data_IF_693387155463
#
_entry.id   IF_693387155463
#
_cell.length_a   1.000
_cell.length_b   1.000
_cell.length_c   1.000
_cell.angle_alpha   90.00
_cell.angle_beta   90.00
_cell.angle_gamma   90.00
#
_symmetry.space_group_name_H-M   'P 1'
#
loop_
_entity.id
_entity.type
_entity.pdbx_description
1 polymer ?
#
# COMPACT_ATOMS: atom_id res chain seq x y z
N UNK A 1 -83.38 2.23 25.87
CA UNK A 1 -83.17 3.91 25.65
C UNK A 1 -81.69 4.17 25.93
N UNK A 2 -80.92 5.05 24.67
CA UNK A 2 -79.86 4.70 24.84
C UNK A 2 -79.28 6.37 25.22
N UNK A 3 -78.36 6.18 26.05
CA UNK A 3 -77.39 7.32 26.05
C UNK A 3 -75.79 7.19 26.05
N UNK A 4 -75.20 7.89 25.27
CA UNK A 4 -73.99 7.50 25.30
C UNK A 4 -73.48 8.75 25.93
N UNK A 5 -72.03 8.74 27.12
CA UNK A 5 -71.29 9.91 27.36
C UNK A 5 -70.10 9.66 27.45
N UNK A 6 -69.48 10.75 27.07
CA UNK A 6 -68.15 10.97 26.29
C UNK A 6 -66.94 11.29 26.93
N UNK A 7 -66.07 10.62 27.30
CA UNK A 7 -64.95 11.01 27.37
C UNK A 7 -64.25 12.14 28.90
N UNK A 8 -63.43 11.53 29.51
CA UNK A 8 -62.51 11.86 30.02
C UNK A 8 -61.63 11.64 31.07
N UNK A 9 -61.02 10.42 30.61
CA UNK A 9 -59.76 9.76 31.94
C UNK A 9 -58.35 10.09 31.29
N UNK A 10 -57.47 11.23 31.37
CA UNK A 10 -56.65 11.21 32.27
C UNK A 10 -55.33 10.48 32.76
N UNK A 11 -54.70 10.49 32.12
CA UNK A 11 -53.37 9.33 32.89
C UNK A 11 -52.65 8.13 31.84
N UNK A 12 -51.58 8.59 30.89
CA UNK A 12 -50.75 7.78 30.71
C UNK A 12 -49.79 8.25 31.75
N UNK A 13 -49.51 7.33 33.14
CA UNK A 13 -48.02 7.00 33.68
C UNK A 13 -47.63 5.48 32.99
N UNK A 14 -47.29 5.50 32.23
CA UNK A 14 -45.82 4.64 31.72
C UNK A 14 -44.35 5.15 32.42
N UNK A 15 -44.27 4.60 33.89
CA UNK A 15 -43.26 4.53 34.51
C UNK A 15 -42.20 4.35 33.88
N UNK A 16 -41.01 5.47 32.84
CA UNK A 16 -39.85 5.06 32.40
C UNK A 16 -38.97 4.96 33.26
N UNK A 17 -38.53 3.49 33.23
CA UNK A 17 -37.15 3.16 33.77
C UNK A 17 -35.98 3.85 33.74
N UNK A 18 -35.68 5.22 33.84
CA UNK A 18 -34.62 6.21 33.59
C UNK A 18 -32.98 5.11 34.24
N UNK A 19 -33.04 4.32 34.44
CA UNK A 19 -31.96 3.46 34.40
C UNK A 19 -31.43 2.38 33.59
N UNK A 20 -32.42 2.21 32.45
CA UNK A 20 -32.43 1.70 31.02
C UNK A 20 -31.63 2.36 30.03
N UNK A 21 -32.26 3.82 29.82
CA UNK A 21 -31.66 4.69 28.65
C UNK A 21 -30.56 5.06 29.11
N UNK A 22 -29.78 5.22 30.48
CA UNK A 22 -28.30 5.33 30.56
C UNK A 22 -27.17 4.16 30.38
N UNK A 23 -27.98 2.98 30.25
CA UNK A 23 -27.15 1.92 29.84
C UNK A 23 -26.96 1.61 28.42
N UNK A 24 -28.61 1.95 27.79
CA UNK A 24 -29.04 1.70 26.16
C UNK A 24 -27.75 2.95 25.63
N UNK A 25 -27.85 4.03 26.17
CA UNK A 25 -27.23 5.18 25.81
C UNK A 25 -25.20 5.02 25.53
N UNK A 26 -25.02 4.63 26.79
CA UNK A 26 -23.70 4.62 27.12
C UNK A 26 -22.98 2.94 26.06
N UNK A 27 -24.05 2.18 25.88
CA UNK A 27 -23.43 1.01 24.88
C UNK A 27 -23.75 1.69 23.37
N UNK A 28 -24.45 2.18 23.01
CA UNK A 28 -24.39 3.14 21.75
C UNK A 28 -22.79 3.80 21.39
N UNK A 29 -22.70 5.07 22.29
CA UNK A 29 -21.28 5.40 22.49
C UNK A 29 -20.16 4.49 22.24
N UNK A 30 -20.49 3.60 23.79
CA UNK A 30 -19.30 3.01 23.10
C UNK A 30 -18.46 1.83 21.61
N UNK A 31 -20.02 1.24 21.24
CA UNK A 31 -19.99 0.69 19.75
C UNK A 31 -19.39 1.37 18.79
N UNK A 32 -19.83 2.98 19.13
CA UNK A 32 -19.45 3.95 17.95
C UNK A 32 -17.98 4.33 18.57
N UNK A 33 -17.43 4.36 19.31
CA UNK A 33 -16.04 4.68 19.79
C UNK A 33 -15.01 3.55 19.04
N UNK A 34 -15.54 2.01 19.25
CA UNK A 34 -14.88 0.92 19.02
C UNK A 34 -14.53 0.79 17.31
N UNK A 35 -15.93 1.04 16.48
CA UNK A 35 -16.05 0.97 14.84
C UNK A 35 -15.06 2.44 14.02
N UNK A 36 -15.19 3.76 15.65
CA UNK A 36 -13.88 4.69 15.32
C UNK A 36 -12.71 4.34 14.78
N UNK A 37 -12.57 3.28 16.36
CA UNK A 37 -10.96 3.07 15.92
C UNK A 37 -10.52 1.74 15.05
N UNK A 38 -11.54 1.07 14.35
CA UNK A 38 -11.00 -0.11 13.34
C UNK A 38 -11.29 0.88 12.23
N UNK A 39 -12.15 1.51 11.95
CA UNK A 39 -12.26 2.22 10.58
C UNK A 39 -10.65 3.43 10.42
N UNK A 40 -9.91 4.07 11.56
CA UNK A 40 -8.83 4.43 11.80
C UNK A 40 -7.29 3.25 11.21
N UNK A 41 -8.18 2.30 11.81
CA UNK A 41 -6.14 1.23 11.87
C UNK A 41 -6.22 0.34 9.92
N UNK A 42 -7.69 0.85 9.34
CA UNK A 42 -7.45 0.00 7.76
C UNK A 42 -6.72 1.65 7.18
N UNK A 43 -5.88 2.61 7.49
CA UNK A 43 -5.57 3.87 6.56
C UNK A 43 -4.21 3.83 6.90
N UNK A 44 -3.29 2.66 7.32
CA UNK A 44 -2.28 2.89 7.85
C UNK A 44 -1.15 2.43 6.58
N UNK A 45 -1.97 1.79 5.52
CA UNK A 45 -0.76 1.36 4.81
C UNK A 45 -0.43 2.44 3.82
N UNK A 46 0.81 2.90 4.05
CA UNK A 46 1.21 4.34 3.28
C UNK A 46 2.45 3.59 2.71
N UNK A 47 2.23 2.77 1.23
CA UNK A 47 3.22 2.16 0.33
C UNK A 47 5.25 3.22 0.36
N UNK A 48 5.57 2.94 1.56
CA UNK A 48 6.75 3.83 1.40
C UNK A 48 7.61 3.16 0.03
N UNK A 49 7.69 3.79 -0.62
CA UNK A 49 8.78 3.12 -2.14
C UNK A 49 10.13 3.02 -1.66
N UNK A 50 10.43 1.78 -1.92
CA UNK A 50 11.76 1.44 -1.30
C UNK A 50 12.81 2.22 -2.03
N UNK A 51 13.76 2.93 -1.54
CA UNK A 51 15.03 3.69 -2.21
C UNK A 51 15.55 2.32 -3.37
N UNK A 52 15.98 2.28 -4.24
CA UNK A 52 16.73 1.37 -4.96
C UNK A 52 18.12 1.70 -4.19
N UNK A 53 18.45 0.27 -3.66
CA UNK A 53 19.92 0.11 -3.32
C UNK A 53 20.96 0.47 -4.29
N UNK A 54 21.91 1.72 -4.57
CA UNK A 54 22.46 1.79 -5.43
C UNK A 54 24.27 1.54 -4.92
N UNK A 55 24.65 1.13 -5.97
CA UNK A 55 26.20 0.63 -6.12
C UNK A 55 27.35 1.47 -6.48
N UNK A 56 28.08 1.94 -5.72
CA UNK A 56 29.28 2.88 -6.29
C UNK A 56 30.41 1.63 -7.66
N UNK A 57 30.70 2.26 -8.33
CA UNK A 57 31.97 1.85 -9.29
C UNK A 57 33.03 0.88 -8.78
N UNK A 58 33.22 0.73 -7.46
CA UNK A 58 34.49 0.58 -7.13
C UNK A 58 33.31 -0.96 -6.48
N UNK A 59 32.60 -0.86 -5.96
CA UNK A 59 31.69 -2.23 -5.44
C UNK A 59 30.96 -3.10 -6.66
N UNK A 60 30.90 -2.61 -7.70
CA UNK A 60 30.21 -3.55 -8.78
C UNK A 60 31.36 -3.78 -9.37
N UNK A 61 32.48 -3.51 -8.99
CA UNK A 61 33.53 -4.23 -9.52
C UNK A 61 33.89 -5.35 -8.77
N UNK A 62 33.85 -5.45 -7.40
CA UNK A 62 33.68 -6.42 -6.54
C UNK A 62 32.92 -7.35 -6.76
N UNK A 63 31.83 -7.15 -6.99
CA UNK A 63 30.44 -7.65 -7.07
C UNK A 63 30.57 -8.96 -8.62
N UNK A 64 31.39 -7.90 -9.57
CA UNK A 64 31.79 -8.83 -11.03
C UNK A 64 32.78 -9.76 -10.67
N UNK A 65 33.87 -9.77 -9.16
CA UNK A 65 34.92 -10.68 -9.16
C UNK A 65 34.29 -11.81 -8.46
N UNK A 66 33.05 -11.23 -7.06
CA UNK A 66 32.62 -12.40 -6.15
C UNK A 66 31.64 -13.12 -6.70
N UNK A 67 30.39 -12.08 -7.31
CA UNK A 67 29.22 -12.75 -7.20
C UNK A 67 28.25 -12.72 -8.70
N UNK A 68 29.32 -12.13 -9.82
CA UNK A 68 28.82 -12.39 -10.74
C UNK A 68 27.69 -11.90 -11.44
N UNK A 69 27.00 -10.63 -11.23
CA UNK A 69 25.42 -10.29 -10.72
C UNK A 69 25.64 -9.99 -12.79
N UNK A 70 24.03 -9.95 -13.00
CA UNK A 70 23.88 -9.39 -14.43
C UNK A 70 23.42 -8.08 -14.22
N UNK A 71 24.30 -7.82 -15.43
CA UNK A 71 24.57 -6.14 -15.25
C UNK A 71 23.56 -5.91 -16.96
N UNK A 72 22.74 -5.02 -16.74
CA UNK A 72 21.69 -4.74 -17.83
C UNK A 72 22.48 -3.16 -17.94
N UNK A 73 22.40 -2.94 -19.27
CA UNK A 73 22.48 -1.46 -20.14
C UNK A 73 20.72 -1.16 -20.05
N UNK A 74 20.34 0.10 -19.31
CA UNK A 74 18.93 0.36 -19.76
C UNK A 74 19.07 1.38 -20.73
N UNK A 75 20.34 2.08 -21.07
CA UNK A 75 20.54 3.50 -21.88
C UNK A 75 19.49 3.59 -23.05
N UNK A 76 19.26 4.87 -23.39
CA UNK A 76 18.35 4.93 -24.26
C UNK A 76 18.93 5.09 -25.55
N UNK A 77 18.11 4.11 -26.95
CA UNK A 77 19.45 4.52 -28.48
C UNK A 77 20.29 5.21 -28.40
N UNK A 78 20.09 6.64 -28.56
CA UNK A 78 20.60 7.14 -29.08
C UNK A 78 22.13 7.41 -28.27
N UNK A 79 22.00 7.03 -26.85
CA UNK A 79 22.87 7.28 -25.56
C UNK A 79 24.17 5.47 -26.01
N UNK A 80 23.10 4.50 -26.11
CA UNK A 80 24.00 3.49 -26.26
C UNK A 80 24.79 3.10 -27.59
N UNK A 81 24.20 3.48 -28.79
CA UNK A 81 24.96 3.81 -29.90
C UNK A 81 25.58 4.79 -29.87
N UNK A 82 26.16 5.91 -29.46
CA UNK A 82 26.82 7.16 -29.22
C UNK A 82 28.22 6.34 -28.38
N UNK A 83 28.23 5.62 -27.43
CA UNK A 83 28.78 5.10 -26.16
C UNK A 83 30.07 4.40 -26.94
N UNK A 84 31.27 4.81 -27.07
CA UNK A 84 32.50 4.17 -27.23
C UNK A 84 32.95 2.54 -26.14
N UNK A 85 32.13 2.96 -24.98
CA UNK A 85 32.30 2.65 -23.76
C UNK A 85 31.45 1.65 -23.61
N UNK A 86 31.46 0.47 -22.96
CA UNK A 86 30.25 -0.33 -21.83
C UNK A 86 31.15 -1.21 -21.32
N UNK A 87 30.16 -1.92 -20.25
CA UNK A 87 31.01 -2.78 -19.47
C UNK A 87 30.91 -4.06 -20.17
N UNK A 88 31.96 -4.69 -19.63
CA UNK A 88 31.94 -6.06 -20.60
C UNK A 88 30.85 -6.84 -19.91
N UNK A 89 29.97 -7.80 -20.53
CA UNK A 89 29.35 -8.81 -20.01
C UNK A 89 28.28 -7.97 -19.63
N UNK A 90 27.60 -6.74 -19.63
CA UNK A 90 26.77 -5.75 -19.50
C UNK A 90 25.47 -6.58 -21.43
N UNK A 91 24.35 -6.77 -21.05
CA UNK A 91 23.27 -7.45 -21.78
C UNK A 91 22.72 -5.98 -21.98
N UNK A 92 21.97 -6.10 -23.48
CA UNK A 92 21.06 -4.52 -23.34
C UNK A 92 19.61 -4.65 -22.87
N UNK A 93 19.48 -3.93 -22.61
CA UNK A 93 17.68 -3.57 -21.75
C UNK A 93 17.03 -2.77 -22.44
N UNK A 94 16.69 -2.56 -23.47
CA UNK A 94 15.63 -1.35 -23.95
C UNK A 94 14.72 -1.12 -23.52
N UNK A 95 14.96 0.32 -22.29
CA UNK A 95 13.76 0.57 -21.25
C UNK A 95 12.29 0.93 -21.41
N UNK A 96 12.50 1.32 -23.08
CA UNK A 96 10.79 1.03 -23.75
C UNK A 96 10.05 0.12 -23.99
N UNK A 97 10.94 -1.60 -23.73
CA UNK A 97 10.67 -2.71 -23.82
C UNK A 97 10.98 -3.26 -22.61
N UNK A 98 10.86 -2.75 -21.26
CA UNK A 98 10.93 -3.43 -20.30
C UNK A 98 10.29 -5.06 -20.00
N UNK A 99 9.02 -5.04 -20.51
CA UNK A 99 8.66 -6.29 -20.38
C UNK A 99 9.05 -7.37 -20.87
N UNK A 100 10.00 -7.14 -22.11
CA UNK A 100 10.68 -7.96 -22.98
C UNK A 100 12.30 -8.24 -22.31
N UNK A 101 12.38 -8.05 -21.12
CA UNK A 101 13.80 -8.12 -20.79
C UNK A 101 13.69 -8.91 -19.19
N UNK A 102 12.34 -7.71 -18.42
CA UNK A 102 12.54 -7.75 -17.05
C UNK A 102 11.92 -9.16 -16.65
N UNK A 103 11.37 -9.89 -17.49
CA UNK A 103 11.25 -11.61 -16.99
C UNK A 103 12.55 -12.75 -17.33
N UNK A 104 13.24 -12.49 -18.36
CA UNK A 104 14.30 -13.57 -18.60
C UNK A 104 15.04 -13.78 -17.87
N UNK A 105 15.24 -12.98 -16.36
CA UNK A 105 16.21 -13.11 -15.42
C UNK A 105 15.55 -13.52 -14.29
N UNK A 106 16.17 -14.46 -13.34
CA UNK A 106 15.30 -15.34 -12.20
C UNK A 106 15.66 -14.28 -10.99
N UNK A 107 14.29 -13.91 -10.42
CA UNK A 107 14.47 -12.74 -9.07
C UNK A 107 15.81 -13.27 -8.07
N UNK A 108 16.17 -14.24 -8.24
CA UNK A 108 17.36 -14.64 -7.03
C UNK A 108 18.68 -14.45 -7.56
N UNK A 109 18.69 -14.09 -8.65
CA UNK A 109 20.22 -12.81 -9.19
C UNK A 109 20.01 -11.48 -8.90
N UNK A 110 21.43 -11.23 -8.50
CA UNK A 110 21.77 -9.82 -8.50
C UNK A 110 21.57 -9.37 -9.18
N UNK A 111 20.82 -8.02 -9.86
CA UNK A 111 20.39 -7.38 -11.17
C UNK A 111 20.57 -6.20 -10.99
N UNK A 112 22.25 -5.40 -11.63
CA UNK A 112 22.47 -3.97 -11.78
C UNK A 112 21.78 -3.55 -12.90
N UNK A 113 21.50 -2.34 -13.06
CA UNK A 113 20.39 -1.72 -14.15
C UNK A 113 21.72 0.02 -14.07
N UNK A 114 22.23 0.16 -14.91
CA UNK A 114 23.19 1.27 -14.98
C UNK A 114 22.63 2.19 -16.24
N UNK A 115 22.32 3.02 -16.44
CA UNK A 115 21.65 4.56 -17.15
C UNK A 115 22.98 5.38 -17.78
N UNK A 116 22.58 6.31 -18.71
CA UNK A 116 23.87 7.49 -18.82
C UNK A 116 24.04 7.94 -18.25
#
# INVERSE_FOLDING_TARGET
MNYLTFRRDCGFQTGINHRASKARSTLIFAGLFICYFVVISCFGNTAQAADVERVTKEQLKEMIEQTNPVIIDVRIEKHWKNSVYKIKGAVRGNPKAYQSWSGIHPKTSVLVLYCA
#
